data_IF_202953112492
#
_entry.id   IF_202953112492
#
_cell.length_a   1.000
_cell.length_b   1.000
_cell.length_c   1.000
_cell.angle_alpha   90.00
_cell.angle_beta   90.00
_cell.angle_gamma   90.00
#
_symmetry.space_group_name_H-M   'P 1'
#
loop_
_entity.id
_entity.type
_entity.pdbx_description
1 polymer ?
#
# COMPACT_ATOMS: atom_id res chain seq x y z
N UNK A 1 -15.95 15.77 -25.19
CA UNK A 1 -16.88 14.40 -25.30
C UNK A 1 -18.05 14.06 -25.87
N UNK A 2 -18.08 13.46 -27.00
CA UNK A 2 -19.03 13.05 -27.23
C UNK A 2 -20.31 12.68 -26.71
N UNK A 3 -21.69 12.09 -26.64
CA UNK A 3 -22.37 11.82 -25.97
C UNK A 3 -22.65 9.56 -26.51
N UNK A 4 -22.27 10.00 -27.71
CA UNK A 4 -22.09 8.73 -28.63
C UNK A 4 -20.30 7.91 -27.92
N UNK A 5 -19.59 8.56 -27.21
CA UNK A 5 -18.56 8.19 -26.81
C UNK A 5 -18.76 7.87 -25.25
N UNK A 6 -19.51 8.40 -24.54
CA UNK A 6 -20.07 8.01 -22.81
C UNK A 6 -20.82 7.14 -23.28
N UNK A 7 -21.56 6.85 -24.14
CA UNK A 7 -22.59 5.52 -24.00
C UNK A 7 -21.80 4.35 -24.01
N UNK A 8 -20.65 3.84 -25.29
CA UNK A 8 -20.12 3.31 -25.52
C UNK A 8 -19.01 2.90 -24.63
N UNK A 9 -18.33 3.86 -23.59
CA UNK A 9 -17.44 3.27 -22.55
C UNK A 9 -18.27 2.76 -21.61
N UNK A 10 -19.82 3.40 -21.36
CA UNK A 10 -20.78 2.88 -20.41
C UNK A 10 -21.32 1.30 -20.50
N UNK A 11 -21.42 1.23 -21.83
CA UNK A 11 -21.56 -0.38 -22.67
C UNK A 11 -20.66 -1.08 -22.27
N UNK A 12 -19.31 -0.82 -22.30
CA UNK A 12 -17.73 -1.54 -22.56
C UNK A 12 -17.67 -1.81 -21.01
N UNK A 13 -17.43 -0.90 -19.76
CA UNK A 13 -17.63 -0.91 -18.21
C UNK A 13 -18.86 -1.97 -18.21
N UNK A 14 -20.28 -1.84 -18.42
CA UNK A 14 -20.81 -3.13 -18.11
C UNK A 14 -20.70 -3.77 -18.97
N UNK A 15 -20.48 -4.75 -19.81
CA UNK A 15 -19.70 -5.77 -20.29
C UNK A 15 -18.21 -6.17 -19.51
N UNK A 16 -17.50 -5.38 -19.19
CA UNK A 16 -16.73 -5.81 -18.90
C UNK A 16 -17.04 -6.53 -17.08
N UNK A 17 -17.58 -5.73 -16.47
CA UNK A 17 -18.45 -6.21 -15.33
C UNK A 17 -19.27 -7.44 -15.55
N UNK A 18 -19.83 -7.78 -16.33
CA UNK A 18 -20.66 -9.05 -16.49
C UNK A 18 -20.02 -10.13 -16.66
N UNK A 19 -18.60 -10.14 -17.60
CA UNK A 19 -17.62 -10.99 -18.35
C UNK A 19 -16.49 -11.12 -17.05
N UNK A 20 -16.69 -9.92 -15.96
CA UNK A 20 -16.03 -10.17 -14.72
C UNK A 20 -16.60 -11.46 -13.99
N UNK A 21 -17.51 -11.15 -13.76
CA UNK A 21 -18.99 -11.88 -12.91
C UNK A 21 -18.96 -13.33 -13.06
N UNK A 22 -19.20 -13.65 -14.56
CA UNK A 22 -19.04 -14.67 -15.42
C UNK A 22 -18.38 -15.69 -14.81
N UNK A 23 -17.08 -14.76 -15.43
CA UNK A 23 -15.60 -15.72 -15.22
C UNK A 23 -15.19 -16.02 -13.59
N UNK A 24 -15.56 -14.99 -13.02
CA UNK A 24 -15.10 -15.49 -11.15
C UNK A 24 -16.53 -16.63 -11.16
N UNK A 25 -18.01 -16.95 -11.16
CA UNK A 25 -18.85 -17.34 -11.17
C UNK A 25 -18.49 -18.98 -11.77
N UNK A 26 -17.91 -18.92 -13.31
CA UNK A 26 -17.62 -20.38 -13.35
C UNK A 26 -16.13 -20.90 -12.62
N UNK A 27 -15.35 -20.14 -12.48
CA UNK A 27 -14.18 -20.25 -11.73
C UNK A 27 -14.57 -21.38 -10.54
N UNK A 28 -15.15 -20.42 -9.57
CA UNK A 28 -15.89 -21.32 -8.36
C UNK A 28 -16.40 -22.72 -9.05
N UNK A 29 -17.59 -22.52 -9.73
CA UNK A 29 -18.11 -23.63 -9.84
C UNK A 29 -17.56 -25.17 -10.74
N UNK A 30 -16.29 -24.74 -11.11
CA UNK A 30 -14.92 -25.56 -11.26
C UNK A 30 -14.21 -26.26 -10.71
N UNK A 31 -14.38 -25.30 -9.40
CA UNK A 31 -13.81 -25.85 -7.87
C UNK A 31 -14.62 -26.31 -7.24
N UNK A 32 -15.82 -26.69 -7.24
CA UNK A 32 -17.05 -27.58 -6.64
C UNK A 32 -17.51 -26.47 -5.62
N UNK A 33 -17.06 -25.52 -5.59
CA UNK A 33 -17.69 -24.37 -4.54
C UNK A 33 -18.91 -23.52 -5.16
N UNK A 34 -19.99 -23.89 -4.59
CA UNK A 34 -21.36 -22.47 -4.87
C UNK A 34 -20.71 -21.36 -4.98
N UNK A 35 -20.78 -20.36 -5.33
CA UNK A 35 -21.12 -19.06 -5.11
C UNK A 35 -22.37 -18.46 -4.59
N UNK A 36 -22.00 -18.60 -3.06
CA UNK A 36 -23.47 -18.26 -2.31
C UNK A 36 -22.88 -17.09 -1.76
N UNK A 37 -23.80 -16.20 -2.35
CA UNK A 37 -23.69 -14.29 -2.08
C UNK A 37 -24.13 -13.64 -0.44
N UNK A 38 -24.90 -15.18 -0.07
CA UNK A 38 -25.43 -14.69 1.55
C UNK A 38 -24.16 -14.78 2.61
N UNK A 39 -23.21 -15.51 2.13
CA UNK A 39 -22.17 -14.96 2.76
C UNK A 39 -21.51 -13.87 2.94
N UNK A 40 -21.13 -13.21 2.21
CA UNK A 40 -20.98 -12.08 1.80
C UNK A 40 -21.71 -10.86 2.74
N UNK A 41 -23.03 -11.23 2.88
CA UNK A 41 -23.83 -10.25 3.44
C UNK A 41 -23.28 -11.04 4.99
N UNK A 42 -23.93 -11.92 5.08
CA UNK A 42 -23.18 -12.60 6.50
C UNK A 42 -21.93 -12.28 7.44
N UNK A 43 -20.98 -11.98 6.48
CA UNK A 43 -19.69 -11.23 6.83
C UNK A 43 -19.60 -9.48 6.81
N UNK A 44 -20.57 -8.98 6.40
CA UNK A 44 -20.81 -7.19 5.77
C UNK A 44 -19.85 -6.74 7.03
N UNK A 45 -20.06 -7.01 8.26
CA UNK A 45 -19.84 -6.45 9.25
C UNK A 45 -17.68 -6.32 9.46
N UNK A 46 -17.47 -7.08 8.75
CA UNK A 46 -16.40 -7.76 9.06
C UNK A 46 -15.53 -7.23 8.09
N UNK A 47 -15.98 -7.02 6.16
CA UNK A 47 -15.53 -6.12 5.29
C UNK A 47 -15.78 -5.01 5.37
N UNK A 48 -16.79 -4.38 5.99
CA UNK A 48 -16.98 -2.75 6.24
C UNK A 48 -15.76 -2.66 7.54
N UNK A 49 -15.40 -3.28 8.21
CA UNK A 49 -14.26 -3.23 9.06
C UNK A 49 -12.91 -3.51 8.22
N UNK A 50 -12.60 -4.15 7.51
CA UNK A 50 -11.50 -4.51 6.98
C UNK A 50 -11.82 -3.28 5.96
N UNK A 51 -12.45 -2.66 5.14
CA UNK A 51 -12.64 -1.62 4.24
C UNK A 51 -11.84 -0.23 5.15
N UNK A 52 -12.61 0.15 6.18
CA UNK A 52 -12.19 0.80 7.29
C UNK A 52 -10.15 0.58 7.85
N UNK A 53 -10.18 0.22 8.00
CA UNK A 53 -8.82 -0.17 8.17
C UNK A 53 -7.99 0.12 6.97
N UNK A 54 -8.24 -0.81 5.91
CA UNK A 54 -7.27 -0.15 5.25
C UNK A 54 -7.17 1.25 4.80
N UNK A 55 -8.35 1.88 4.71
CA UNK A 55 -8.33 3.62 4.58
C UNK A 55 -7.26 4.62 5.85
N UNK A 56 -7.46 3.64 6.60
CA UNK A 56 -6.69 4.30 8.01
C UNK A 56 -5.36 4.10 7.55
N UNK A 57 -4.56 2.75 7.15
CA UNK A 57 -3.50 2.58 6.77
C UNK A 57 -3.34 3.27 5.46
N UNK A 58 -3.58 3.56 4.54
CA UNK A 58 -3.87 4.26 3.14
C UNK A 58 -3.44 5.52 3.72
N UNK A 59 -4.25 6.28 4.34
CA UNK A 59 -4.39 7.77 4.79
C UNK A 59 -2.73 7.94 5.74
N UNK A 60 -2.80 7.22 6.59
CA UNK A 60 -1.43 7.18 7.46
C UNK A 60 -0.36 7.13 6.76
N UNK A 61 -0.30 5.88 5.56
CA UNK A 61 0.72 5.53 5.09
C UNK A 61 1.44 6.96 4.13
N UNK A 62 0.23 7.64 3.43
CA UNK A 62 0.50 8.81 2.74
C UNK A 62 0.94 9.88 3.36
N UNK A 63 1.07 10.14 4.40
CA UNK A 63 0.98 11.25 5.41
C UNK A 63 2.39 11.10 6.10
N UNK A 64 2.83 10.10 6.28
CA UNK A 64 4.25 9.42 6.45
C UNK A 64 5.10 9.04 5.35
N UNK A 65 4.79 8.80 4.11
CA UNK A 65 5.41 8.94 3.16
C UNK A 65 5.86 10.33 2.43
N UNK A 66 4.93 11.43 2.44
CA UNK A 66 5.39 12.72 2.08
C UNK A 66 6.40 13.15 3.25
N UNK A 67 6.21 12.91 4.69
CA UNK A 67 7.35 13.25 5.45
C UNK A 67 8.63 12.58 4.99
N UNK A 68 8.89 11.39 4.69
CA UNK A 68 9.86 10.51 4.42
C UNK A 68 10.49 10.89 3.38
N UNK A 69 9.43 10.95 2.62
CA UNK A 69 10.02 11.64 1.13
C UNK A 69 10.42 12.92 0.81
N UNK A 70 10.03 13.96 2.16
CA UNK A 70 10.61 15.05 1.76
C UNK A 70 12.03 15.37 2.56
N UNK A 71 12.42 14.24 3.80
CA UNK A 71 13.99 13.98 4.60
C UNK A 71 14.63 13.23 3.20
N UNK A 72 14.14 12.55 2.30
CA UNK A 72 14.92 11.87 1.48
C UNK A 72 15.51 12.74 0.38
N UNK A 73 14.64 13.49 -0.16
CA UNK A 73 15.08 14.87 -1.28
C UNK A 73 15.99 15.50 -0.35
N UNK A 74 15.89 15.96 0.71
CA UNK A 74 16.67 16.71 1.51
C UNK A 74 18.15 15.95 1.53
N UNK A 75 17.89 14.55 2.35
CA UNK A 75 19.11 14.21 2.50
C UNK A 75 20.09 13.98 1.13
N UNK A 76 19.71 13.48 -0.18
CA UNK A 76 20.09 13.62 -1.32
C UNK A 76 20.67 14.72 -2.14
N UNK A 77 19.99 15.71 -1.30
CA UNK A 77 21.28 17.62 -1.26
C UNK A 77 22.07 17.44 -0.60
N UNK A 78 22.07 17.06 0.46
CA UNK A 78 22.94 17.49 1.43
C UNK A 78 24.29 17.58 0.94
N UNK A 79 24.81 18.93 1.59
CA UNK A 79 26.23 18.84 1.38
C UNK A 79 27.60 18.07 1.88
N UNK A 80 27.03 17.23 2.90
CA UNK A 80 27.44 15.98 3.05
C UNK A 80 27.57 14.95 2.62
N UNK A 81 28.78 14.36 1.45
CA UNK A 81 28.91 13.33 0.99
C UNK A 81 28.52 12.13 1.46
N UNK A 82 28.66 11.92 2.86
CA UNK A 82 28.17 10.55 3.37
C UNK A 82 26.59 10.58 3.37
N UNK A 83 26.23 11.61 3.74
CA UNK A 83 24.82 11.54 3.99
C UNK A 83 24.28 11.45 2.89
N UNK A 84 24.52 12.16 1.87
CA UNK A 84 24.32 12.44 -0.03
C UNK A 84 24.12 10.49 -0.21
N UNK A 85 25.31 9.84 0.13
CA UNK A 85 25.64 8.58 -0.96
C UNK A 85 24.50 7.50 0.03
N UNK A 86 24.29 7.31 1.44
CA UNK A 86 23.32 6.62 2.33
C UNK A 86 22.28 6.74 2.00
N UNK A 87 21.75 8.01 1.87
CA UNK A 87 20.55 8.37 1.22
C UNK A 87 20.16 7.55 -0.29
N UNK A 88 21.43 8.40 -0.84
CA UNK A 88 20.85 6.75 -2.49
C UNK A 88 20.89 5.77 -2.52
N UNK A 89 21.75 5.32 -1.98
CA UNK A 89 22.29 3.76 -1.73
C UNK A 89 20.97 3.03 -1.04
N UNK A 90 20.28 3.93 0.01
CA UNK A 90 18.53 3.44 0.97
C UNK A 90 17.51 3.41 -0.36
N UNK A 91 17.77 4.61 -0.88
CA UNK A 91 16.97 4.43 -2.11
C UNK A 91 16.69 3.53 -3.44
N UNK A 92 17.70 3.37 -3.43
CA UNK A 92 18.35 2.27 -4.62
C UNK A 92 17.70 0.98 -4.16
N UNK A 93 18.10 0.65 -2.84
CA UNK A 93 18.36 -0.47 -2.32
C UNK A 93 16.32 -0.81 -2.09
N UNK A 94 15.52 0.23 -1.63
CA UNK A 94 14.23 0.21 -1.51
C UNK A 94 13.49 -0.18 -2.69
N UNK A 95 13.75 0.59 -3.70
CA UNK A 95 13.38 0.73 -4.99
C UNK A 95 13.35 -0.39 -5.57
N UNK A 96 14.66 -1.22 -5.62
CA UNK A 96 14.84 -2.39 -6.62
C UNK A 96 14.69 -3.53 -5.51
N UNK A 97 14.00 -3.50 -4.39
CA UNK A 97 13.37 -4.40 -3.56
C UNK A 97 11.78 -4.54 -3.30
N UNK A 98 11.19 -5.69 -3.52
CA UNK A 98 9.87 -5.88 -3.23
C UNK A 98 9.34 -5.58 -1.73
N UNK A 99 8.30 -4.94 -2.24
CA UNK A 99 7.14 -4.04 -0.96
C UNK A 99 7.22 -5.52 0.34
N UNK A 100 6.99 -6.70 -0.24
CA UNK A 100 6.45 -7.51 0.40
C UNK A 100 7.51 -8.03 1.39
N UNK A 101 8.58 -8.05 0.70
CA UNK A 101 9.94 -8.43 1.69
C UNK A 101 10.15 -7.41 2.99
N UNK A 102 10.42 -5.98 2.45
CA UNK A 102 10.39 -4.96 3.05
C UNK A 102 8.96 -4.86 5.08
N UNK A 103 7.65 -5.38 4.48
CA UNK A 103 6.74 -5.60 5.60
C UNK A 103 6.94 -6.79 6.07
N UNK A 104 7.87 -7.82 5.36
CA UNK A 104 7.51 -9.21 6.02
C UNK A 104 9.36 -9.41 7.08
N UNK A 105 10.18 -8.47 6.35
CA UNK A 105 11.54 -8.43 7.00
C UNK A 105 11.82 -7.33 8.42
N UNK A 106 11.07 -6.91 7.19
CA UNK A 106 10.78 -5.38 8.77
C UNK A 106 10.14 -6.23 10.03
N UNK A 107 9.13 -6.46 9.89
CA UNK A 107 7.96 -6.74 10.82
C UNK A 107 8.62 -7.91 11.69
N UNK A 108 8.96 -8.96 11.33
CA UNK A 108 9.61 -9.90 11.31
C UNK A 108 10.89 -10.35 12.25
N UNK A 109 11.80 -9.68 11.41
CA UNK A 109 13.27 -9.73 11.56
C UNK A 109 13.54 -9.01 12.42
N UNK A 110 13.41 -7.38 12.25
CA UNK A 110 13.38 -6.06 12.62
C UNK A 110 12.71 -5.97 13.95
N UNK A 111 11.38 -5.44 13.74
CA UNK A 111 10.60 -4.49 14.98
C UNK A 111 10.10 -5.72 15.89
N UNK A 112 9.62 -7.23 15.53
CA UNK A 112 9.05 -8.22 16.18
C UNK A 112 10.07 -8.31 17.48
N UNK A 113 11.55 -8.84 16.82
CA UNK A 113 12.37 -9.07 18.32
C UNK A 113 13.19 -7.57 18.76
N UNK A 114 13.08 -6.81 18.36
CA UNK A 114 13.10 -5.63 19.19
C UNK A 114 12.00 -4.93 20.18
N UNK A 115 11.02 -5.70 19.86
CA UNK A 115 10.06 -4.99 20.71
C UNK A 115 9.46 -5.79 22.46
N UNK A 116 10.35 -5.44 23.10
CA UNK A 116 10.24 -5.94 24.36
C UNK A 116 9.31 -5.99 25.48
N UNK A 117 8.03 -5.03 24.54
CA UNK A 117 6.55 -4.95 25.54
C UNK A 117 6.12 -4.16 24.46
N UNK A 118 4.68 -5.49 23.92
CA UNK A 118 3.91 -5.00 22.93
C UNK A 118 3.45 -3.78 23.07
N UNK A 119 3.42 -2.90 21.63
CA UNK A 119 2.35 -1.39 21.86
C UNK A 119 0.75 -1.78 22.49
N UNK A 120 0.03 -3.13 21.68
CA UNK A 120 -0.65 -3.46 23.25
C UNK A 120 -1.36 -3.16 24.06
N UNK A 121 0.02 -2.61 25.11
CA UNK A 121 -0.18 -2.24 25.99
C UNK A 121 -0.72 -0.64 26.15
N UNK A 122 0.09 -0.04 25.09
CA UNK A 122 -0.86 1.24 25.29
C UNK A 122 -2.05 1.44 24.53
N UNK A 123 -2.83 0.23 24.12
CA UNK A 123 -4.10 0.25 23.27
C UNK A 123 -3.56 -0.20 21.49
N UNK A 124 -2.59 -0.12 21.20
CA UNK A 124 -2.33 -0.23 19.93
C UNK A 124 -2.00 -1.47 19.17
N UNK A 125 -2.47 -1.48 17.85
CA UNK A 125 -1.62 -2.98 16.96
C UNK A 125 -0.78 -2.78 16.58
N UNK A 126 0.43 -3.49 16.96
CA UNK A 126 1.54 -3.52 16.76
C UNK A 126 1.87 -3.84 15.08
N UNK A 127 1.42 -5.06 14.72
CA UNK A 127 1.38 -4.86 13.13
C UNK A 127 0.66 -4.19 12.03
N UNK A 128 -0.33 -2.89 12.75
CA UNK A 128 -0.76 -2.18 11.77
C UNK A 128 -0.01 -0.80 12.09
N UNK A 129 0.83 -0.35 13.28
CA UNK A 129 1.56 0.96 13.32
C UNK A 129 3.28 0.46 12.53
N UNK A 130 3.42 -0.70 13.35
CA UNK A 130 4.46 -1.25 12.36
C UNK A 130 4.78 -1.19 10.48
N UNK A 131 3.17 -1.68 10.15
CA UNK A 131 2.78 -1.83 8.76
C UNK A 131 2.78 -0.65 8.13
N UNK A 132 2.29 0.18 9.15
CA UNK A 132 1.86 1.65 8.06
C UNK A 132 3.20 2.27 8.19
N UNK A 133 4.14 2.37 9.53
CA UNK A 133 5.85 2.45 8.97
C UNK A 133 6.30 2.15 8.16
N UNK A 134 6.43 0.57 7.77
CA UNK A 134 6.99 0.10 6.78
C UNK A 134 6.60 0.62 5.50
N UNK A 135 5.33 0.98 5.44
CA UNK A 135 4.75 1.61 4.43
C UNK A 135 4.93 3.08 3.79
N UNK A 136 5.08 3.93 4.96
CA UNK A 136 5.56 4.77 4.71
C UNK A 136 7.05 5.29 4.26
N UNK A 137 7.87 4.76 4.77
CA UNK A 137 9.21 4.57 4.00
C UNK A 137 9.23 3.75 2.79
N UNK A 138 8.94 2.79 2.53
CA UNK A 138 8.78 2.31 1.43
C UNK A 138 8.24 3.37 0.32
N UNK A 139 6.95 4.07 0.22
CA UNK A 139 6.54 4.60 -0.37
C UNK A 139 7.17 6.02 -0.49
N UNK A 140 7.92 6.79 0.39
CA UNK A 140 8.68 8.36 0.73
C UNK A 140 9.77 7.94 0.17
N UNK A 141 10.36 6.63 0.06
CA UNK A 141 11.29 6.42 -1.18
C UNK A 141 11.14 6.71 -2.47
N UNK A 142 9.94 6.21 -3.07
CA UNK A 142 9.56 6.80 -4.14
C UNK A 142 9.14 8.39 -4.20
N UNK A 143 8.49 8.94 -3.21
CA UNK A 143 7.65 10.36 -3.05
C UNK A 143 9.42 11.13 -3.11
N UNK A 144 10.63 10.80 -2.24
CA UNK A 144 11.50 11.41 -2.28
C UNK A 144 12.28 11.78 -3.52
N UNK A 145 12.28 10.99 -4.69
CA UNK A 145 12.71 10.61 -5.94
C UNK A 145 11.50 11.66 -6.59
N UNK A 146 10.38 11.59 -6.74
CA UNK A 146 9.55 12.39 -7.26
C UNK A 146 9.80 13.52 -7.36
N UNK A 147 9.70 14.15 -5.80
CA UNK A 147 10.19 15.29 -5.36
C UNK A 147 11.08 15.91 -5.43
N UNK A 148 12.60 15.51 -5.31
CA UNK A 148 13.65 15.61 -6.35
C UNK A 148 13.51 16.20 -7.35
N UNK A 149 12.81 15.33 -8.73
CA UNK A 149 12.40 15.17 -9.84
C UNK A 149 11.72 16.86 -10.42
N UNK A 150 10.47 16.82 -9.39
CA UNK A 150 9.81 18.16 -9.31
C UNK A 150 11.02 19.44 -8.89
N UNK A 151 11.81 19.45 -8.12
CA UNK A 151 12.78 20.51 -7.63
C UNK A 151 14.04 20.55 -8.77
N UNK A 152 14.36 19.69 -9.37
CA UNK A 152 15.27 19.75 -10.63
C UNK A 152 15.13 19.86 -12.13
N UNK A 153 13.52 20.26 -12.40
CA UNK A 153 12.72 20.69 -13.39
C UNK A 153 12.82 21.81 -13.88
#
# INVERSE_FOLDING_TARGET
>A
MSRRLLLANAAAATALVLLFGWICTTVFAVLGMQTDWSKAWEYRETLWRGWLVTLVISFSALAGSILFGLLFMLGQRSRLVVIRWTCRGFLEFVRDTPLLVHLLFGYFVIFAPLMSRPLGDWGMDDKLVIGILLLSVFEGAYLGEIMRGGVDS
#
